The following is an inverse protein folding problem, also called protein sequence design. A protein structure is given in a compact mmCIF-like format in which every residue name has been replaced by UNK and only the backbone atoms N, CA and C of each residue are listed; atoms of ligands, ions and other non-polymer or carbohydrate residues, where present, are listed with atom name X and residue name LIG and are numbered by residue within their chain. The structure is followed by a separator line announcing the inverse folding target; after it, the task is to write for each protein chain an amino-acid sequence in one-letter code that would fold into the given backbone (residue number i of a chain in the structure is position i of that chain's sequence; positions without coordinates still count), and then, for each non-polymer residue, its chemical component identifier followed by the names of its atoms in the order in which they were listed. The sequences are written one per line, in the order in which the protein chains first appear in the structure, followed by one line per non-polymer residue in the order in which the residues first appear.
data_IF_856880089796
#
_entry.id   IF_856880089796
#
_cell.length_a   1.000
_cell.length_b   1.000
_cell.length_c   1.000
_cell.angle_alpha   90.00
_cell.angle_beta   90.00
_cell.angle_gamma   90.00
#
_symmetry.space_group_name_H-M   'P 1'
#
loop_
_entity.id
_entity.type
_entity.pdbx_description
1 polymer ?
#
# COMPACT_ATOMS: atom_id res chain seq x y z
N UNK A 1 2.14 7.14 8.17
CA UNK A 1 1.86 7.46 7.24
C UNK A 1 0.96 5.93 6.34
N UNK A 2 1.33 5.24 6.30
CA UNK A 2 0.23 3.93 5.73
C UNK A 2 -0.67 2.98 6.71
N UNK A 3 -0.48 3.34 7.93
CA UNK A 3 -1.47 3.03 8.55
C UNK A 3 -3.33 3.99 8.57
N UNK A 4 -3.29 4.78 8.05
CA UNK A 4 -3.82 6.28 7.84
C UNK A 4 -4.77 5.87 6.34
N UNK A 5 -4.21 4.79 5.71
CA UNK A 5 -4.42 4.62 4.12
C UNK A 5 -5.17 3.72 4.25
N UNK A 6 -4.46 2.41 5.08
CA UNK A 6 -4.72 1.09 4.72
C UNK A 6 -5.40 0.30 6.30
N UNK A 7 -5.42 1.39 7.11
CA UNK A 7 -5.91 0.87 8.89
C UNK A 7 -4.88 -0.18 9.42
N UNK A 8 -4.37 -0.99 10.15
CA UNK A 8 -3.77 -1.84 10.76
C UNK A 8 -3.65 -2.58 9.86
N UNK A 9 -2.17 -3.47 9.42
CA UNK A 9 -1.50 -4.35 9.27
C UNK A 9 -1.80 -5.77 9.48
N UNK A 10 -2.50 -6.47 8.73
CA UNK A 10 -2.25 -8.07 9.28
C UNK A 10 -1.30 -8.91 9.81
N UNK A 11 -0.26 -8.48 9.45
CA UNK A 11 1.09 -8.54 9.75
C UNK A 11 2.17 -7.57 9.61
N UNK A 12 2.96 -7.51 10.33
CA UNK A 12 4.09 -6.51 10.35
C UNK A 12 5.59 -7.02 10.64
N UNK A 13 6.41 -6.94 9.82
CA UNK A 13 7.52 -7.43 9.38
C UNK A 13 8.79 -6.07 9.39
N UNK A 14 9.99 -6.39 9.40
CA UNK A 14 11.24 -4.84 9.53
C UNK A 14 11.14 -4.52 8.05
N UNK A 15 10.55 -5.48 7.43
CA UNK A 15 11.21 -5.59 5.71
C UNK A 15 9.49 -5.05 4.86
N UNK A 16 8.32 -5.35 5.19
CA UNK A 16 7.25 -5.74 4.88
C UNK A 16 6.11 -5.72 5.75
N UNK A 17 5.00 -5.14 5.37
CA UNK A 17 3.77 -4.79 5.88
C UNK A 17 2.59 -5.65 5.21
N UNK A 18 1.86 -6.23 5.55
CA UNK A 18 1.01 -6.63 4.89
C UNK A 18 -0.81 -7.10 5.64
N UNK A 19 -2.05 -6.59 4.96
CA UNK A 19 -3.19 -6.22 4.97
C UNK A 19 -4.03 -7.23 4.31
N UNK A 20 -4.92 -7.63 4.29
CA UNK A 20 -6.21 -8.02 3.81
C UNK A 20 -6.06 -10.01 4.02
N UNK A 21 -6.52 -10.51 3.31
CA UNK A 21 -6.91 -12.46 3.93
C UNK A 21 -5.91 -12.92 3.40
N UNK A 22 -5.22 -13.68 4.06
CA UNK A 22 -3.91 -14.45 3.66
C UNK A 22 -2.89 -13.39 3.33
N UNK A 23 -2.71 -12.35 3.66
CA UNK A 23 -1.65 -11.25 3.18
C UNK A 23 -1.91 -10.81 1.90
N UNK A 24 -3.03 -10.58 1.34
CA UNK A 24 -3.60 -10.45 -0.07
C UNK A 24 -2.74 -9.26 -0.64
N UNK A 25 -2.68 -8.02 0.34
CA UNK A 25 -1.88 -6.90 -0.07
C UNK A 25 -0.89 -7.37 0.92
N UNK A 26 0.67 -6.67 0.26
CA UNK A 26 1.62 -6.25 1.06
C UNK A 26 2.61 -4.98 0.39
N UNK A 27 3.03 -4.36 1.20
CA UNK A 27 4.05 -3.37 1.20
C UNK A 27 5.18 -3.22 1.82
N UNK A 28 6.26 -3.33 0.51
CA UNK A 28 7.75 -3.45 1.04
C UNK A 28 8.39 -2.26 1.40
N UNK A 29 8.86 -2.48 2.52
CA UNK A 29 9.19 -1.09 3.50
C UNK A 29 10.95 -1.01 2.82
N UNK A 30 11.48 -1.90 2.30
CA UNK A 30 12.91 -1.68 1.64
C UNK A 30 12.68 -0.72 0.70
N UNK A 31 11.87 -1.45 -0.66
CA UNK A 31 11.64 -1.10 -2.11
C UNK A 31 10.88 0.37 -2.18
N UNK A 32 9.96 0.52 -1.19
CA UNK A 32 8.62 1.39 -1.25
C UNK A 32 7.85 1.22 -2.43
N UNK A 33 7.49 -0.14 -2.43
CA UNK A 33 6.79 -0.89 -3.57
C UNK A 33 5.22 -1.52 -2.70
N UNK A 34 3.87 -1.25 -3.19
CA UNK A 34 2.95 -2.45 -2.87
C UNK A 34 2.96 -3.42 -3.99
N UNK A 35 1.92 -4.26 -3.57
CA UNK A 35 1.31 -5.73 -4.83
C UNK A 35 -0.32 -5.88 -3.68
N UNK A 36 -1.12 -5.66 -4.85
CA UNK A 36 -2.47 -6.55 -4.48
C UNK A 36 -2.84 -7.26 -5.20
N UNK A 37 -2.86 -8.80 -4.76
CA UNK A 37 -2.69 -10.15 -5.59
C UNK A 37 -4.34 -10.11 -5.56
N UNK A 38 -5.24 -9.81 -5.27
CA UNK A 38 -6.83 -9.58 -5.29
C UNK A 38 -7.21 -9.28 -6.29
N UNK A 39 -6.64 -7.75 -6.67
CA UNK A 39 -6.59 -6.53 -7.45
C UNK A 39 -5.69 -7.43 -8.87
N UNK A 40 -4.18 -7.71 -8.77
CA UNK A 40 -3.78 -7.80 -9.41
C UNK A 40 -2.78 -6.93 -10.14
N UNK A 41 -3.10 -5.81 -9.14
CA UNK A 41 -1.85 -4.45 -8.89
C UNK A 41 -0.91 -4.10 -8.25
N UNK A 42 0.06 -3.04 -8.54
CA UNK A 42 1.15 -2.87 -7.50
C UNK A 42 1.90 -1.69 -7.92
N UNK A 43 2.47 -1.17 -7.39
CA UNK A 43 3.24 0.07 -7.82
C UNK A 43 4.16 0.63 -6.45
N UNK A 44 4.51 2.29 -6.77
CA UNK A 44 5.53 2.38 -5.64
C UNK A 44 4.02 3.37 -4.38
N UNK A 45 4.61 3.69 -3.20
CA UNK A 45 4.12 4.51 -2.50
C UNK A 45 3.17 5.31 -3.17
N UNK A 46 3.45 6.52 -3.88
CA UNK A 46 2.79 7.27 -4.91
C UNK A 46 1.60 6.78 -5.20
N UNK A 47 1.64 6.21 -6.29
CA UNK A 47 0.22 5.19 -6.40
C UNK A 47 -0.69 4.60 -5.74
N UNK A 48 0.19 3.38 -4.63
CA UNK A 48 -1.00 3.78 -3.53
C UNK A 48 -1.73 4.79 -3.09
N UNK A 49 -1.23 5.74 -2.26
CA UNK A 49 -1.98 7.09 -2.30
C UNK A 49 -3.11 7.44 -3.14
N UNK A 50 -2.56 7.60 -4.82
CA UNK A 50 -3.39 7.96 -5.65
C UNK A 50 -4.56 6.89 -5.53
N UNK A 51 -4.54 5.46 -5.38
CA UNK A 51 -5.47 4.72 -5.03
C UNK A 51 -6.60 4.79 -3.90
N UNK A 52 -5.62 5.08 -2.41
CA UNK A 52 -6.53 5.53 -1.61
C UNK A 52 -7.14 6.53 -1.54
N UNK A 53 -6.72 7.34 -1.64
CA UNK A 53 -7.45 8.98 -1.73
C UNK A 53 -8.08 8.95 -3.14
N UNK A 54 -8.42 8.28 -4.38
CA UNK A 54 -8.77 8.06 -5.44
C UNK A 54 -8.11 9.75 -6.43
N UNK A 55 -7.32 10.19 -5.45
CA UNK A 55 -6.36 11.02 -6.25
C UNK A 55 -5.43 11.27 -7.33
N UNK A 56 -5.71 12.17 -8.53
CA UNK A 56 -4.80 12.30 -9.22
C UNK A 56 -3.83 13.06 -9.21
N UNK A 57 -2.29 13.04 -10.01
CA UNK A 57 -1.53 12.82 -9.48
C UNK A 57 -0.80 14.32 -8.74
N UNK A 58 -1.56 15.19 -9.43
CA UNK A 58 -1.33 16.57 -8.57
C UNK A 58 -2.18 16.29 -7.01
N UNK A 59 -3.13 16.17 -6.67
CA UNK A 59 -3.56 15.75 -5.08
C UNK A 59 -2.52 15.06 -4.35
N UNK A 60 -1.84 13.79 -4.88
CA UNK A 60 -1.06 12.76 -3.87
C UNK A 60 0.71 13.87 -3.70
N UNK A 61 0.83 14.53 -4.02
CA UNK A 61 2.24 15.73 -3.86
C UNK A 61 1.77 17.12 -2.94
N UNK A 62 0.49 16.97 -2.36
CA UNK A 62 -0.21 18.08 -1.60
C UNK A 62 -0.07 18.04 0.06
#
# INVERSE_FOLDING_TARGET
MAGRLLGEPSSRSSRELRWGRKGSFRLKLDTGTWTDFEAGDGGGVLALVMREERLDKAGALA
#
